data_IF_363795546545
#
_entry.id   IF_363795546545
#
_cell.length_a   1.000
_cell.length_b   1.000
_cell.length_c   1.000
_cell.angle_alpha   90.00
_cell.angle_beta   90.00
_cell.angle_gamma   90.00
#
_symmetry.space_group_name_H-M   'P 1'
#
loop_
_entity.id
_entity.type
_entity.pdbx_description
1 polymer ?
#
# COMPACT_ATOMS: atom_id res chain seq x y z
N UNK A 1 -13.27 23.64 -2.99
CA UNK A 1 -13.51 24.84 -2.29
C UNK A 1 -14.63 26.44 -2.80
N UNK A 2 -14.83 26.79 -2.24
CA UNK A 2 -16.00 27.70 -1.91
C UNK A 2 -15.25 29.42 -0.95
N UNK A 3 -15.68 30.36 -1.96
CA UNK A 3 -15.58 31.53 -1.79
C UNK A 3 -16.90 31.73 -0.80
N UNK A 4 -16.73 31.97 0.87
CA UNK A 4 -17.71 32.84 1.72
C UNK A 4 -18.05 34.11 2.09
N UNK A 5 -17.30 34.69 1.56
CA UNK A 5 -17.53 36.40 1.32
C UNK A 5 -15.94 36.68 1.17
N UNK A 6 -16.12 38.27 1.24
CA UNK A 6 -14.92 39.27 1.31
C UNK A 6 -14.78 39.94 2.34
N UNK A 7 -13.59 40.18 3.22
CA UNK A 7 -13.44 41.28 4.33
C UNK A 7 -13.17 42.15 3.64
N UNK A 8 -13.54 43.55 4.42
CA UNK A 8 -12.80 44.61 4.29
C UNK A 8 -11.09 44.84 4.46
N UNK A 9 -10.67 46.04 3.80
CA UNK A 9 -9.09 46.37 4.01
C UNK A 9 -8.76 46.40 5.04
N UNK A 10 -9.39 47.23 5.89
CA UNK A 10 -9.36 47.25 7.78
C UNK A 10 -9.28 46.38 8.46
N UNK A 11 -9.88 45.11 8.28
CA UNK A 11 -9.74 43.75 9.28
C UNK A 11 -8.74 43.18 8.50
N UNK A 12 -7.66 42.75 9.52
CA UNK A 12 -6.60 41.49 9.22
C UNK A 12 -7.55 40.23 9.11
N UNK A 13 -7.58 39.86 8.00
CA UNK A 13 -7.67 38.51 7.17
C UNK A 13 -7.50 37.14 8.28
N UNK A 14 -6.38 37.31 9.11
CA UNK A 14 -5.94 36.33 9.34
C UNK A 14 -6.61 35.65 11.13
N UNK A 15 -7.33 37.15 11.63
CA UNK A 15 -8.31 36.83 12.64
C UNK A 15 -8.99 35.68 12.89
N UNK A 16 -9.84 36.16 11.79
CA UNK A 16 -10.98 35.20 11.46
C UNK A 16 -10.32 33.73 10.86
N UNK A 17 -8.91 33.50 9.98
CA UNK A 17 -8.53 32.53 10.05
C UNK A 17 -8.15 31.52 10.87
N UNK A 18 -7.63 31.97 12.16
CA UNK A 18 -7.32 31.62 13.26
C UNK A 18 -8.35 30.94 13.93
N UNK A 19 -9.70 32.05 14.30
CA UNK A 19 -10.72 31.32 14.59
C UNK A 19 -11.56 30.22 13.92
N UNK A 20 -11.69 30.37 12.60
CA UNK A 20 -11.76 29.31 11.80
C UNK A 20 -10.91 28.15 12.21
N UNK A 21 -9.67 28.11 11.96
CA UNK A 21 -9.01 27.05 12.19
C UNK A 21 -8.98 26.22 13.55
N UNK A 22 -9.50 27.35 14.64
CA UNK A 22 -10.40 26.45 15.80
C UNK A 22 -10.90 25.26 16.38
N UNK A 23 -12.02 26.04 15.23
CA UNK A 23 -13.57 25.41 14.71
C UNK A 23 -13.26 23.89 13.77
N UNK A 24 -11.73 23.91 13.38
CA UNK A 24 -11.46 22.92 12.49
C UNK A 24 -11.70 23.08 10.70
N UNK A 25 -12.03 24.29 10.95
CA UNK A 25 -12.25 24.85 9.18
C UNK A 25 -10.76 25.66 8.66
N UNK A 26 -10.13 24.53 7.81
CA UNK A 26 -9.37 24.96 6.94
C UNK A 26 -9.49 25.90 5.67
N UNK A 27 -8.89 27.16 5.67
CA UNK A 27 -9.13 28.52 5.28
C UNK A 27 -8.06 28.74 3.98
N UNK A 28 -8.15 29.27 2.60
CA UNK A 28 -7.48 29.85 2.13
C UNK A 28 -8.07 30.88 1.78
N UNK A 29 -6.94 32.35 2.07
CA UNK A 29 -6.86 33.63 1.72
C UNK A 29 -6.37 34.42 0.72
N UNK A 30 -7.40 34.76 -0.24
CA UNK A 30 -6.60 35.99 -1.55
C UNK A 30 -7.10 37.16 -1.17
N UNK A 31 -5.63 37.76 -1.02
CA UNK A 31 -5.59 39.40 -0.82
C UNK A 31 -6.19 39.93 -1.96
N UNK A 32 -6.59 41.19 -2.35
CA UNK A 32 -7.16 42.18 -3.37
C UNK A 32 -7.04 43.19 -2.62
N UNK A 33 -6.79 44.40 -3.60
CA UNK A 33 -7.24 45.98 -3.30
C UNK A 33 -8.40 46.25 -2.39
N UNK A 34 -9.64 45.34 -2.99
CA UNK A 34 -10.79 45.50 -2.40
C UNK A 34 -10.98 44.95 -0.76
N UNK A 35 -10.08 44.12 -0.77
CA UNK A 35 -10.16 43.29 0.64
C UNK A 35 -9.31 42.03 0.18
N UNK A 36 -10.10 41.13 1.69
CA UNK A 36 -9.37 40.05 1.52
C UNK A 36 -10.34 38.49 1.37
N UNK A 37 -10.52 37.81 -0.02
CA UNK A 37 -11.53 36.99 -0.23
C UNK A 37 -11.49 35.45 0.82
N UNK A 38 -12.20 35.32 1.35
CA UNK A 38 -11.97 33.61 2.25
C UNK A 38 -12.59 32.95 1.74
N UNK A 39 -11.95 31.80 1.31
CA UNK A 39 -12.19 30.28 0.90
C UNK A 39 -12.31 29.20 1.46
N UNK A 40 -13.41 28.16 1.70
CA UNK A 40 -12.72 27.04 2.79
C UNK A 40 -13.03 25.92 1.74
N UNK A 41 -12.54 24.97 2.40
CA UNK A 41 -11.82 23.69 1.43
C UNK A 41 -12.72 22.96 1.60
N UNK A 42 -13.89 22.69 2.97
CA UNK A 42 -14.83 21.20 2.53
C UNK A 42 -16.23 22.06 2.63
N UNK A 43 -16.94 21.68 1.87
CA UNK A 43 -18.71 21.81 1.08
C UNK A 43 -19.61 22.15 2.48
N UNK A 44 -19.58 21.17 3.31
CA UNK A 44 -19.96 20.67 4.67
C UNK A 44 -19.99 21.34 5.78
N UNK A 45 -18.29 22.73 6.04
CA UNK A 45 -18.07 23.61 6.93
C UNK A 45 -18.59 24.92 5.85
N UNK A 46 -18.86 25.04 5.06
CA UNK A 46 -19.69 26.32 4.13
C UNK A 46 -20.81 27.59 5.10
N UNK A 47 -21.89 26.29 6.02
CA UNK A 47 -22.56 27.16 6.72
C UNK A 47 -22.23 27.53 8.08
N UNK A 48 -21.20 26.77 8.46
CA UNK A 48 -20.77 27.46 10.07
C UNK A 48 -19.64 28.55 9.60
N UNK A 49 -18.97 28.28 8.46
CA UNK A 49 -17.96 29.40 8.07
C UNK A 49 -18.92 31.11 7.52
N UNK A 50 -19.84 30.53 7.08
CA UNK A 50 -20.35 31.69 6.52
C UNK A 50 -21.15 32.31 7.42
N UNK A 51 -21.41 31.83 8.89
CA UNK A 51 -22.31 32.45 9.98
C UNK A 51 -21.21 32.85 10.91
N UNK A 52 -19.53 32.52 11.06
CA UNK A 52 -18.85 33.07 11.62
C UNK A 52 -18.15 34.40 11.40
N UNK A 53 -18.56 34.22 9.47
CA UNK A 53 -17.50 35.93 9.24
C UNK A 53 -18.98 36.42 9.30
N UNK A 54 -20.33 36.37 9.34
CA UNK A 54 -20.88 37.30 9.32
C UNK A 54 -21.11 38.09 10.77
N UNK A 55 -20.27 36.85 11.76
CA UNK A 55 -20.46 37.74 13.28
C UNK A 55 -19.22 38.63 12.90
N UNK A 56 -18.31 37.92 12.58
CA UNK A 56 -16.77 37.94 12.84
C UNK A 56 -17.03 39.96 12.05
N UNK A 57 -17.75 40.48 11.08
CA UNK A 57 -18.11 41.88 10.21
C UNK A 57 -18.84 42.24 11.58
N UNK A 58 -19.30 41.89 12.35
CA UNK A 58 -20.63 42.53 13.02
C UNK A 58 -19.66 43.20 14.63
N UNK A 59 -18.94 42.54 14.53
CA UNK A 59 -18.21 42.59 16.03
C UNK A 59 -16.26 41.93 15.96
N UNK A 60 -15.34 42.62 15.16
CA UNK A 60 -14.11 42.13 14.85
C UNK A 60 -13.60 42.11 16.36
N UNK A 61 -14.09 42.80 17.33
CA UNK A 61 -12.75 42.53 18.39
C UNK A 61 -12.79 42.28 19.73
N UNK A 62 -14.35 41.43 19.41
CA UNK A 62 -14.67 40.37 20.38
C UNK A 62 -13.21 39.68 21.19
N UNK A 63 -13.36 38.79 22.19
CA UNK A 63 -12.40 38.21 23.05
C UNK A 63 -12.35 37.01 22.10
N UNK A 64 -13.03 36.14 21.95
CA UNK A 64 -13.26 34.89 21.43
C UNK A 64 -12.24 35.07 20.40
N UNK A 65 -11.72 35.96 19.42
CA UNK A 65 -10.49 36.06 18.26
C UNK A 65 -9.10 36.03 19.08
N UNK A 66 -9.37 36.89 19.92
CA UNK A 66 -8.42 36.79 20.69
C UNK A 66 -7.61 35.42 21.00
N UNK A 67 -8.49 34.90 21.43
CA UNK A 67 -8.15 33.76 22.34
C UNK A 67 -7.75 32.88 21.42
N UNK A 68 -8.85 32.88 20.24
CA UNK A 68 -8.06 31.91 18.79
C UNK A 68 -6.82 32.25 18.25
N UNK A 69 -6.33 33.46 18.18
CA UNK A 69 -5.28 33.67 17.88
C UNK A 69 -3.84 32.53 18.21
N UNK A 70 -4.19 32.75 19.57
CA UNK A 70 -3.29 31.76 20.77
C UNK A 70 -3.01 30.50 19.98
N UNK A 71 -4.81 29.95 20.05
CA UNK A 71 -4.69 28.18 19.83
C UNK A 71 -4.54 28.19 18.28
N UNK A 72 -4.73 28.80 17.57
CA UNK A 72 -4.65 28.60 16.25
C UNK A 72 -3.16 28.46 15.77
N UNK A 73 -2.29 29.08 16.68
CA UNK A 73 -0.43 29.51 16.58
C UNK A 73 0.03 27.99 17.29
N UNK A 74 -0.88 27.13 17.81
CA UNK A 74 0.00 26.06 18.43
C UNK A 74 -0.87 25.23 17.85
N UNK A 75 -1.99 24.97 17.28
CA UNK A 75 -2.40 24.06 16.29
C UNK A 75 -1.67 24.01 14.90
N UNK A 76 -1.05 25.08 14.13
CA UNK A 76 0.21 25.23 13.76
C UNK A 76 1.40 24.69 13.69
N UNK A 77 1.89 25.10 15.08
CA UNK A 77 3.25 24.36 15.52
C UNK A 77 3.38 22.94 15.62
N UNK A 78 2.16 22.81 16.21
CA UNK A 78 1.92 21.04 16.11
C UNK A 78 1.82 20.33 14.74
N UNK A 79 1.16 20.82 13.81
CA UNK A 79 0.81 20.86 12.75
C UNK A 79 2.36 19.88 11.35
N UNK A 80 3.12 21.68 11.94
CA UNK A 80 4.36 21.24 11.43
C UNK A 80 5.46 20.96 12.01
N UNK A 81 5.10 20.12 13.55
CA UNK A 81 6.35 19.47 14.14
C UNK A 81 5.91 18.26 13.74
N UNK A 82 4.72 17.20 13.13
CA UNK A 82 3.88 16.11 12.90
C UNK A 82 4.17 16.44 11.58
N UNK A 83 4.35 17.23 10.62
CA UNK A 83 4.80 17.47 9.27
C UNK A 83 6.67 17.20 9.31
N UNK A 84 7.34 17.90 9.91
CA UNK A 84 8.71 17.43 10.37
C UNK A 84 9.12 16.52 10.58
N UNK A 85 8.54 15.78 11.97
CA UNK A 85 8.57 14.59 12.13
C UNK A 85 8.60 13.21 10.90
N UNK A 86 7.10 13.86 9.85
CA UNK A 86 6.97 12.92 9.20
C UNK A 86 7.90 13.20 8.05
N UNK A 87 8.36 14.17 7.62
CA UNK A 87 9.79 13.91 6.54
C UNK A 87 10.95 13.72 7.20
N UNK A 88 11.43 13.54 8.82
CA UNK A 88 12.41 13.06 8.96
C UNK A 88 12.56 11.65 9.04
N UNK A 89 11.71 11.57 9.46
CA UNK A 89 11.28 9.38 9.31
C UNK A 89 11.40 8.69 7.86
N UNK A 90 10.67 9.26 7.14
CA UNK A 90 10.92 9.59 5.39
C UNK A 90 12.43 9.68 4.69
N UNK A 91 12.80 10.26 5.38
CA UNK A 91 14.43 11.08 4.61
C UNK A 91 15.16 9.49 5.75
N UNK A 92 15.18 9.49 6.73
CA UNK A 92 15.78 8.61 7.39
C UNK A 92 15.68 6.73 7.00
N UNK A 93 14.59 6.72 6.11
CA UNK A 93 14.19 5.06 5.42
C UNK A 93 15.02 5.12 4.19
N UNK A 94 15.03 6.72 3.31
CA UNK A 94 15.98 6.56 1.99
C UNK A 94 17.38 6.11 2.08
N UNK A 95 17.82 6.30 3.49
CA UNK A 95 19.49 6.05 3.72
C UNK A 95 19.39 4.73 4.10
N UNK A 96 18.40 4.03 4.86
CA UNK A 96 18.15 2.95 5.00
C UNK A 96 18.06 1.96 4.33
N UNK A 97 17.31 2.31 3.08
CA UNK A 97 17.02 0.93 2.17
C UNK A 97 18.10 1.01 1.15
N UNK A 98 19.01 2.35 0.98
CA UNK A 98 19.81 2.08 0.22
C UNK A 98 21.28 1.20 0.41
N UNK A 99 21.63 1.16 1.90
CA UNK A 99 22.50 0.36 2.72
C UNK A 99 22.38 -1.10 2.36
N UNK A 100 22.97 -2.01 1.52
CA UNK A 100 22.63 -3.54 1.66
C UNK A 100 23.47 -4.07 2.97
N UNK A 101 22.96 -3.73 4.01
CA UNK A 101 23.02 -4.85 5.18
C UNK A 101 22.32 -6.27 4.91
N UNK A 102 22.44 -7.11 4.64
CA UNK A 102 22.11 -8.19 4.29
C UNK A 102 21.92 -8.60 6.08
N UNK A 103 22.65 -8.60 6.85
CA UNK A 103 22.47 -8.95 8.12
C UNK A 103 21.30 -8.62 8.77
N UNK A 104 20.45 -7.62 8.71
CA UNK A 104 19.53 -6.98 8.76
C UNK A 104 18.25 -7.09 8.63
N UNK A 105 18.15 -8.28 6.99
CA UNK A 105 17.28 -8.26 6.41
C UNK A 105 17.42 -9.74 5.30
N UNK A 106 17.62 -10.91 6.84
CA UNK A 106 18.02 -12.02 6.40
C UNK A 106 16.47 -12.98 5.09
N UNK A 107 15.30 -12.65 5.67
CA UNK A 107 14.54 -13.35 5.51
C UNK A 107 13.97 -13.08 3.78
N UNK A 108 14.27 -11.19 3.99
CA UNK A 108 13.63 -10.57 2.36
C UNK A 108 15.06 -10.86 1.42
N UNK A 109 16.53 -11.20 1.86
CA UNK A 109 17.25 -11.85 1.02
C UNK A 109 17.25 -13.17 0.86
N UNK A 110 16.98 -14.10 1.72
CA UNK A 110 16.76 -15.53 1.40
C UNK A 110 15.59 -16.28 0.44
N UNK A 111 14.05 -15.40 0.52
CA UNK A 111 13.55 -14.91 -0.44
C UNK A 111 13.43 -15.11 -2.03
N UNK A 112 14.47 -13.89 -2.08
CA UNK A 112 15.15 -13.38 -3.60
C UNK A 112 16.09 -14.50 -4.12
N UNK A 113 16.78 -14.72 -2.84
CA UNK A 113 17.96 -15.82 -3.34
C UNK A 113 17.26 -17.06 -4.14
N UNK A 114 16.16 -17.85 -3.06
CA UNK A 114 15.38 -18.83 -3.71
C UNK A 114 14.36 -18.76 -4.93
N UNK A 115 14.14 -17.82 -5.09
CA UNK A 115 13.27 -16.88 -6.20
C UNK A 115 14.40 -17.05 -7.68
N UNK A 116 15.60 -16.34 -7.25
CA UNK A 116 16.56 -16.32 -8.30
C UNK A 116 17.18 -17.68 -8.42
N UNK A 117 17.38 -18.60 -7.94
CA UNK A 117 17.77 -19.92 -7.66
C UNK A 117 16.67 -20.98 -8.60
N UNK A 118 15.31 -20.62 -8.21
CA UNK A 118 14.15 -21.65 -8.56
C UNK A 118 14.33 -21.04 -10.53
N UNK A 119 14.07 -19.76 -10.50
CA UNK A 119 14.15 -19.36 -11.73
C UNK A 119 15.46 -19.45 -12.43
N UNK A 120 16.26 -19.97 -12.49
CA UNK A 120 17.60 -20.35 -13.22
C UNK A 120 17.03 -21.70 -13.34
N UNK A 121 16.76 -22.28 -12.39
CA UNK A 121 16.55 -24.38 -12.67
C UNK A 121 14.86 -24.23 -13.69
N UNK A 122 14.05 -23.30 -13.65
CA UNK A 122 12.99 -23.52 -14.33
C UNK A 122 13.50 -23.34 -15.94
N UNK A 123 14.27 -22.44 -16.32
CA UNK A 123 14.93 -22.19 -17.17
C UNK A 123 16.10 -23.26 -17.97
N UNK A 124 16.49 -24.11 -17.39
CA UNK A 124 17.53 -25.42 -17.63
C UNK A 124 16.59 -26.34 -18.20
N UNK A 125 17.80 -27.64 -18.54
CA UNK A 125 17.06 -28.71 -18.55
C UNK A 125 15.91 -29.46 -17.80
N UNK A 126 15.86 -29.19 -16.50
CA UNK A 126 15.03 -29.46 -15.40
C UNK A 126 13.55 -28.52 -15.34
N UNK A 127 13.52 -27.38 -16.45
CA UNK A 127 12.06 -26.88 -16.25
C UNK A 127 10.94 -27.38 -16.21
N UNK A 128 10.36 -28.27 -16.87
CA UNK A 128 9.23 -29.00 -16.67
C UNK A 128 9.10 -29.56 -14.88
N UNK A 129 10.44 -30.17 -14.88
CA UNK A 129 10.19 -30.90 -13.47
C UNK A 129 10.06 -30.03 -11.91
N UNK A 130 10.93 -28.98 -12.39
CA UNK A 130 11.18 -27.95 -11.21
C UNK A 130 9.82 -27.22 -11.50
N UNK A 131 9.30 -26.64 -12.62
CA UNK A 131 7.80 -26.36 -12.25
C UNK A 131 6.75 -27.16 -11.95
N UNK A 132 6.39 -28.25 -12.61
CA UNK A 132 5.67 -29.21 -11.67
C UNK A 132 5.41 -29.53 -10.25
N UNK A 133 6.87 -29.52 -9.74
CA UNK A 133 7.34 -29.82 -8.49
C UNK A 133 6.64 -28.95 -7.47
N UNK A 134 6.97 -27.35 -8.07
CA UNK A 134 6.36 -26.49 -6.99
C UNK A 134 5.35 -25.85 -6.78
N UNK A 135 4.22 -25.96 -8.76
CA UNK A 135 3.16 -25.43 -8.96
C UNK A 135 1.88 -25.79 -7.98
N UNK A 136 0.87 -25.07 -7.89
CA UNK A 136 0.04 -25.61 -7.17
C UNK A 136 -0.42 -26.98 -6.94
N UNK A 137 -0.94 -27.11 -8.12
CA UNK A 137 -1.47 -28.69 -9.11
C UNK A 137 -0.62 -29.26 -9.40
N UNK A 138 -0.86 -30.53 -9.16
CA UNK A 138 0.22 -30.96 -10.53
C UNK A 138 -0.45 -31.70 -11.27
N UNK A 139 0.52 -31.93 -13.03
CA UNK A 139 -0.07 -31.95 -13.85
C UNK A 139 0.53 -32.90 -14.42
N UNK A 140 -0.44 -34.08 -15.01
CA UNK A 140 0.21 -35.22 -15.32
C UNK A 140 -0.06 -35.52 -16.67
N UNK A 141 0.19 -35.99 -17.83
CA UNK A 141 -0.58 -36.55 -18.73
C UNK A 141 -0.44 -37.96 -19.14
N UNK A 142 -2.13 -38.23 -19.13
CA UNK A 142 -2.94 -39.57 -19.02
C UNK A 142 -2.19 -40.41 -20.05
N UNK A 143 -2.70 -41.61 -19.69
CA UNK A 143 -2.73 -42.84 -20.76
C UNK A 143 -2.62 -42.43 -22.38
N UNK A 144 -3.86 -41.35 -22.89
CA UNK A 144 -4.30 -41.14 -24.31
C UNK A 144 -3.45 -39.72 -24.63
N UNK A 145 -2.30 -39.39 -23.70
CA UNK A 145 -1.65 -38.36 -24.01
C UNK A 145 -2.23 -36.67 -23.60
N UNK A 146 -3.26 -36.68 -23.18
CA UNK A 146 -4.17 -35.84 -22.38
C UNK A 146 -3.09 -35.15 -21.15
N UNK A 147 -3.25 -33.60 -20.97
CA UNK A 147 -2.88 -33.25 -19.86
C UNK A 147 -3.69 -33.08 -19.06
N UNK A 148 -3.68 -33.26 -17.87
CA UNK A 148 -5.04 -32.99 -16.65
C UNK A 148 -4.07 -32.37 -15.24
N UNK A 149 -4.68 -31.89 -14.74
CA UNK A 149 -4.60 -31.34 -13.69
C UNK A 149 -5.13 -32.26 -12.28
N UNK A 150 -4.37 -32.42 -11.24
CA UNK A 150 -5.12 -33.00 -10.39
C UNK A 150 -5.57 -32.89 -8.78
N UNK A 151 -5.91 -31.30 -9.29
CA UNK A 151 -6.05 -30.02 -8.66
C UNK A 151 -5.92 -30.37 -7.15
N UNK A 152 -6.42 -30.10 -6.05
CA UNK A 152 -6.22 -30.12 -4.80
C UNK A 152 -6.08 -31.88 -4.43
N UNK A 153 -5.69 -33.04 -5.05
CA UNK A 153 -5.51 -34.21 -4.92
C UNK A 153 -4.16 -34.22 -4.46
N UNK A 154 -2.78 -33.66 -4.88
CA UNK A 154 -1.64 -33.84 -4.35
C UNK A 154 -1.20 -33.45 -2.63
N UNK A 155 -2.10 -31.93 -2.51
CA UNK A 155 -2.33 -31.04 -1.33
C UNK A 155 -2.93 -32.19 -0.43
N UNK A 156 -4.04 -32.63 -0.58
CA UNK A 156 -4.87 -33.68 0.31
C UNK A 156 -3.49 -34.90 0.63
N UNK A 157 -3.32 -35.57 -0.25
CA UNK A 157 -2.22 -36.56 0.04
C UNK A 157 -0.68 -36.30 0.83
N UNK A 158 -0.61 -34.88 1.38
CA UNK A 158 0.34 -34.38 1.84
C UNK A 158 1.77 -34.08 1.55
N UNK A 159 1.44 -33.39 -0.05
CA UNK A 159 2.17 -32.10 -0.65
C UNK A 159 1.88 -30.91 -0.16
N UNK A 160 1.96 -30.58 1.26
CA UNK A 160 1.35 -29.28 1.51
C UNK A 160 2.45 -27.98 1.51
N UNK A 161 3.31 -28.20 0.99
CA UNK A 161 4.13 -27.19 0.61
C UNK A 161 3.98 -26.43 -0.58
N UNK A 162 2.74 -26.90 -1.71
CA UNK A 162 2.02 -26.59 -2.61
C UNK A 162 1.38 -25.59 -2.86
N UNK A 163 1.03 -25.17 -0.98
CA UNK A 163 0.29 -24.25 -0.58
C UNK A 163 0.96 -22.75 -1.24
N UNK A 164 2.28 -23.06 -0.76
CA UNK A 164 3.69 -21.93 -0.80
C UNK A 164 4.32 -21.94 -1.65
N UNK A 165 5.16 -22.66 -2.32
CA UNK A 165 5.72 -22.91 -3.16
C UNK A 165 5.53 -21.98 -4.44
N UNK A 166 4.71 -21.98 -4.89
CA UNK A 166 3.94 -21.37 -6.59
C UNK A 166 4.64 -20.03 -6.32
N UNK A 167 5.25 -19.29 -5.19
CA UNK A 167 5.50 -18.05 -5.12
C UNK A 167 7.01 -17.64 -5.61
N UNK A 168 7.47 -18.95 -6.15
CA UNK A 168 8.73 -18.60 -6.32
C UNK A 168 8.99 -18.53 -7.88
N UNK A 169 8.16 -19.45 -8.66
CA UNK A 169 8.28 -19.89 -9.94
C UNK A 169 7.70 -18.19 -11.00
N UNK A 170 8.58 -17.82 -11.65
CA UNK A 170 8.74 -16.70 -12.43
C UNK A 170 8.99 -16.55 -13.87
N UNK A 171 7.16 -16.63 -15.01
CA UNK A 171 7.50 -17.14 -16.35
C UNK A 171 8.49 -16.15 -17.51
N UNK A 172 9.08 -15.41 -16.77
CA UNK A 172 9.92 -14.37 -17.60
C UNK A 172 10.79 -13.17 -16.76
N UNK A 173 11.52 -12.40 -17.62
CA UNK A 173 12.60 -11.67 -16.64
C UNK A 173 12.25 -10.93 -15.99
N UNK A 174 11.23 -9.72 -16.70
CA UNK A 174 11.04 -8.68 -16.21
C UNK A 174 9.49 -9.15 -15.39
N UNK A 175 8.94 -10.12 -14.89
CA UNK A 175 8.34 -10.92 -13.92
C UNK A 175 9.07 -10.80 -12.49
N UNK A 176 9.91 -11.90 -12.58
CA UNK A 176 10.88 -11.55 -11.47
C UNK A 176 11.95 -10.40 -11.09
N UNK A 177 12.03 -9.54 -12.40
CA UNK A 177 12.92 -8.44 -11.88
C UNK A 177 11.72 -7.64 -10.88
N UNK A 178 10.56 -6.91 -11.31
CA UNK A 178 9.66 -6.14 -10.75
C UNK A 178 9.52 -6.87 -9.21
N UNK A 179 9.22 -8.06 -9.11
CA UNK A 179 8.29 -8.52 -7.85
C UNK A 179 9.70 -8.74 -6.90
N UNK A 180 10.93 -9.27 -7.29
CA UNK A 180 12.33 -9.10 -6.34
C UNK A 180 12.47 -7.48 -5.97
N UNK A 181 12.43 -6.52 -7.15
CA UNK A 181 12.27 -5.13 -6.50
C UNK A 181 11.32 -4.79 -5.52
N UNK A 182 10.08 -4.97 -5.59
CA UNK A 182 9.09 -4.39 -4.91
C UNK A 182 9.42 -5.41 -3.25
N UNK A 183 9.64 -6.78 -3.73
CA UNK A 183 10.18 -7.63 -2.42
C UNK A 183 10.96 -6.46 -1.40
N UNK A 184 12.73 -6.58 -2.19
CA UNK A 184 13.12 -5.75 -1.70
C UNK A 184 13.28 -4.56 -1.40
N UNK A 185 12.37 -3.80 -1.53
CA UNK A 185 11.45 -2.49 -1.47
C UNK A 185 10.73 -2.92 0.05
N UNK A 186 9.32 -3.69 -0.30
CA UNK A 186 8.62 -3.41 0.79
C UNK A 186 8.72 -4.63 1.76
N UNK A 187 9.53 -5.70 1.56
CA UNK A 187 9.92 -6.82 2.35
C UNK A 187 10.87 -6.07 3.11
N UNK A 188 12.18 -5.49 2.71
CA UNK A 188 12.99 -4.70 3.71
C UNK A 188 12.27 -4.11 4.93
N UNK A 189 11.59 -3.23 4.20
CA UNK A 189 10.77 -2.26 5.17
C UNK A 189 10.30 -2.85 6.43
N UNK A 190 9.32 -3.59 5.93
CA UNK A 190 8.40 -4.83 7.08
C UNK A 190 9.70 -5.57 7.82
N UNK A 191 10.66 -6.03 7.41
CA UNK A 191 11.45 -6.73 8.11
C UNK A 191 12.48 -5.97 9.18
N UNK A 192 13.24 -4.46 8.42
CA UNK A 192 13.36 -3.54 9.33
C UNK A 192 12.96 -3.00 10.64
N UNK A 193 11.41 -3.19 10.27
CA UNK A 193 11.09 -2.10 11.33
C UNK A 193 9.84 -2.92 12.18
N UNK A 194 9.24 -4.37 12.07
CA UNK A 194 8.45 -5.09 12.59
C UNK A 194 9.37 -6.28 12.92
N UNK A 195 10.80 -6.90 12.16
CA UNK A 195 11.12 -7.76 12.00
C UNK A 195 10.83 -9.28 11.72
N UNK A 196 11.77 -10.10 11.35
CA UNK A 196 11.72 -11.47 10.50
C UNK A 196 10.08 -12.00 10.68
N UNK A 197 10.04 -12.54 12.15
CA UNK A 197 8.99 -12.90 12.16
C UNK A 197 7.96 -12.73 11.78
N UNK A 198 7.74 -11.25 12.03
CA UNK A 198 6.02 -10.17 11.35
C UNK A 198 6.36 -10.42 9.61
N UNK A 199 7.19 -10.55 9.14
CA UNK A 199 7.49 -10.53 7.38
C UNK A 199 7.12 -12.37 7.39
N UNK A 200 7.81 -13.17 8.11
CA UNK A 200 7.34 -14.46 7.80
C UNK A 200 6.25 -14.93 7.64
N UNK A 201 5.42 -14.32 8.65
CA UNK A 201 3.86 -14.49 9.32
C UNK A 201 3.13 -13.85 7.62
N UNK A 202 3.44 -12.69 7.31
CA UNK A 202 2.40 -12.34 6.34
C UNK A 202 2.83 -12.71 4.80
N UNK A 203 4.04 -13.68 4.75
CA UNK A 203 4.91 -13.78 3.78
C UNK A 203 3.43 -15.55 3.79
N UNK A 204 3.67 -16.20 4.38
CA UNK A 204 3.10 -17.55 4.50
C UNK A 204 1.78 -17.30 4.91
N UNK A 205 1.06 -16.68 5.20
CA UNK A 205 -0.45 -16.52 5.11
C UNK A 205 -0.49 -15.95 4.01
N UNK A 206 -0.12 -14.83 3.58
CA UNK A 206 -0.60 -14.38 1.93
C UNK A 206 -0.13 -14.99 1.26
N UNK A 207 0.86 -15.95 1.28
CA UNK A 207 1.39 -17.32 0.29
C UNK A 207 -0.19 -18.22 -0.11
N UNK A 208 -0.29 -18.53 1.24
CA UNK A 208 -1.72 -19.78 1.12
C UNK A 208 -2.67 -18.88 1.04
N UNK A 209 -3.45 -17.59 1.04
CA UNK A 209 -4.80 -16.92 0.98
C UNK A 209 -4.38 -16.90 -0.47
N UNK A 210 -3.29 -16.30 -1.00
CA UNK A 210 -3.50 -15.85 -3.07
C UNK A 210 -3.35 -17.12 -3.80
N UNK A 211 -2.45 -17.63 -3.24
CA UNK A 211 -2.78 -19.20 -4.26
C UNK A 211 -3.66 -20.04 -4.25
N UNK A 212 -4.55 -20.09 -2.95
CA UNK A 212 -6.07 -20.91 -3.01
C UNK A 212 -6.82 -19.38 -3.77
N UNK A 213 -6.96 -18.74 -3.38
CA UNK A 213 -7.35 -17.52 -4.21
C UNK A 213 -7.55 -17.72 -5.31
N UNK A 214 -6.42 -17.85 -5.98
CA UNK A 214 -6.24 -17.78 -7.53
C UNK A 214 -6.29 -19.38 -8.61
N UNK A 215 -6.32 -20.41 -7.19
CA UNK A 215 -6.63 -21.49 -7.51
C UNK A 215 -8.31 -21.27 -7.43
N UNK A 216 -9.13 -21.25 -7.23
CA UNK A 216 -10.45 -21.76 -6.75
C UNK A 216 -11.00 -20.50 -7.74
N UNK A 217 -10.53 -18.98 -8.34
CA UNK A 217 -10.68 -18.23 -9.47
C UNK A 217 -10.74 -18.97 -10.67
N UNK A 218 -9.25 -19.86 -10.91
CA UNK A 218 -9.05 -20.33 -12.26
C UNK A 218 -10.24 -21.67 -12.38
N UNK A 219 -10.56 -22.59 -11.35
CA UNK A 219 -11.58 -23.39 -11.90
C UNK A 219 -12.53 -22.72 -11.83
N UNK A 220 -13.42 -21.79 -11.47
CA UNK A 220 -14.32 -21.13 -11.46
C UNK A 220 -15.12 -20.48 -12.84
N UNK A 221 -13.60 -19.85 -13.39
CA UNK A 221 -13.23 -19.86 -15.03
C UNK A 221 -13.46 -20.91 -16.19
N UNK A 222 -12.81 -21.86 -15.72
CA UNK A 222 -12.54 -22.85 -16.22
C UNK A 222 -10.80 -23.30 -17.10
N UNK A 223 -9.82 -22.55 -16.22
CA UNK A 223 -8.43 -22.01 -16.69
C UNK A 223 -7.58 -22.86 -15.76
N UNK A 224 -7.88 -23.99 -15.42
CA UNK A 224 -7.56 -24.81 -14.53
C UNK A 224 -6.47 -25.89 -14.73
N UNK A 225 -5.81 -25.46 -16.27
CA UNK A 225 -4.62 -25.77 -16.31
C UNK A 225 -3.59 -25.08 -17.13
N UNK A 226 -4.14 -23.22 -16.88
CA UNK A 226 -3.43 -22.42 -16.51
C UNK A 226 -2.23 -22.77 -15.32
N UNK A 227 -1.33 -22.16 -15.62
CA UNK A 227 -0.40 -22.25 -14.87
C UNK A 227 0.02 -20.81 -14.07
N UNK A 228 -0.48 -20.75 -12.85
CA UNK A 228 0.10 -19.31 -11.97
C UNK A 228 1.47 -19.71 -11.10
N UNK A 229 1.55 -18.35 -10.65
CA UNK A 229 3.29 -18.67 -10.14
C UNK A 229 3.86 -17.33 -9.69
N UNK A 230 4.86 -16.91 -9.26
CA UNK A 230 5.13 -15.49 -8.96
C UNK A 230 4.70 -15.25 -7.33
N UNK A 231 5.95 -14.24 -6.61
CA UNK A 231 5.60 -12.95 -5.49
C UNK A 231 4.60 -12.20 -5.40
N UNK A 232 4.11 -12.24 -6.83
CA UNK A 232 3.31 -10.74 -6.84
C UNK A 232 2.12 -10.55 -5.85
N UNK A 233 1.62 -11.81 -5.38
CA UNK A 233 0.89 -11.89 -4.16
C UNK A 233 0.92 -10.77 -3.23
N UNK A 234 2.20 -12.43 -2.53
CA UNK A 234 2.87 -11.62 -1.43
C UNK A 234 3.51 -10.20 -1.84
N UNK A 235 3.65 -9.61 -2.44
CA UNK A 235 4.31 -8.52 -2.72
C UNK A 235 3.10 -7.31 -2.55
N UNK A 236 2.04 -7.99 -2.90
CA UNK A 236 0.47 -6.74 -2.82
C UNK A 236 0.00 -7.15 -1.40
N UNK A 237 0.06 -8.07 -0.87
CA UNK A 237 0.35 -8.68 0.62
C UNK A 237 1.25 -7.30 1.38
N UNK A 238 2.45 -7.79 1.31
CA UNK A 238 3.39 -6.49 2.27
C UNK A 238 3.34 -5.25 1.63
N UNK A 239 3.14 -5.13 0.60
CA UNK A 239 1.77 -3.43 0.19
C UNK A 239 1.16 -3.41 0.91
N UNK A 240 -0.12 -3.81 1.23
CA UNK A 240 -1.35 -4.07 2.15
C UNK A 240 -1.06 -3.54 3.61
N UNK A 241 -0.58 -4.73 3.97
CA UNK A 241 0.49 -4.39 5.05
C UNK A 241 1.01 -3.20 5.85
N UNK A 242 2.40 -2.78 4.89
CA UNK A 242 2.88 -1.40 5.09
C UNK A 242 1.80 -0.38 4.73
N UNK A 243 0.87 -0.73 3.57
CA UNK A 243 -0.05 0.92 3.48
C UNK A 243 -1.19 1.06 4.74
N UNK A 244 -1.45 -0.40 5.56
CA UNK A 244 -2.51 0.12 6.73
C UNK A 244 -1.49 0.38 8.01
N UNK A 245 -0.78 -0.42 8.01
CA UNK A 245 -0.20 0.09 9.36
C UNK A 245 0.74 1.15 9.95
N UNK A 246 1.26 1.21 8.03
CA UNK A 246 1.67 3.01 7.99
C UNK A 246 0.85 4.51 8.70
N UNK A 247 -0.75 3.80 8.04
CA UNK A 247 -1.59 4.79 8.27
C UNK A 247 -1.87 4.81 10.09
N UNK A 248 -2.09 3.72 10.80
CA UNK A 248 -2.28 3.38 11.92
C UNK A 248 -1.38 3.78 13.05
N UNK A 249 -0.05 3.26 12.58
CA UNK A 249 1.22 4.04 13.53
C UNK A 249 2.21 4.65 12.62
N UNK A 250 2.13 5.73 12.47
CA UNK A 250 3.26 6.61 11.75
C UNK A 250 4.57 6.64 12.15
N UNK A 251 4.32 6.06 13.54
CA UNK A 251 5.81 6.81 14.04
C UNK A 251 6.75 5.33 13.59
N UNK A 252 5.89 3.86 13.40
CA UNK A 252 6.79 3.26 12.88
C UNK A 252 7.74 3.17 11.44
N UNK A 253 7.55 4.51 10.70
CA UNK A 253 7.88 4.98 9.39
C UNK A 253 7.83 4.50 8.35
N UNK A 254 6.91 3.12 8.37
CA UNK A 254 6.25 2.72 7.30
C UNK A 254 5.64 3.24 6.37
N UNK A 255 6.08 4.57 5.61
CA UNK A 255 5.11 5.05 5.16
C UNK A 255 5.17 4.93 3.69
N UNK A 256 4.37 5.12 2.93
CA UNK A 256 4.50 4.80 1.46
C UNK A 256 4.08 6.04 0.55
N UNK A 257 5.16 6.42 -0.02
CA UNK A 257 4.69 7.70 -0.87
C UNK A 257 3.49 7.68 -1.69
N UNK A 258 2.15 8.72 -2.03
CA UNK A 258 1.06 8.93 -2.80
C UNK A 258 1.61 8.26 -4.28
N UNK A 259 2.74 8.54 -4.82
CA UNK A 259 3.07 7.78 -6.32
C UNK A 259 3.18 6.41 -5.64
N UNK A 260 3.77 6.00 -4.82
CA UNK A 260 3.73 4.39 -5.14
C UNK A 260 2.24 3.62 -4.92
N UNK A 261 1.43 4.08 -3.74
CA UNK A 261 0.25 3.65 -4.09
C UNK A 261 -0.82 3.90 -5.03
N UNK A 262 -0.52 5.19 -5.46
CA UNK A 262 -1.03 5.09 -6.67
C UNK A 262 -0.38 3.99 -8.34
N UNK A 263 0.40 3.95 -8.01
CA UNK A 263 1.75 2.93 -8.81
C UNK A 263 1.05 1.66 -9.10
N UNK A 264 1.22 1.54 -7.84
CA UNK A 264 0.57 -0.20 -7.05
C UNK A 264 -0.74 -0.42 -7.31
N UNK A 265 -1.40 0.62 -7.50
CA UNK A 265 -3.68 0.13 -7.56
C UNK A 265 -3.40 0.33 -9.36
N UNK A 266 -2.71 0.90 -9.79
CA UNK A 266 -2.72 1.41 -10.97
C UNK A 266 -2.87 0.33 -11.75
N UNK A 267 -1.19 -0.42 -11.29
CA UNK A 267 -0.21 -1.99 -12.00
C UNK A 267 -2.00 -3.11 -11.94
N UNK A 268 -2.42 -2.73 -10.74
CA UNK A 268 -3.55 -4.38 -10.29
C UNK A 268 -4.52 -4.04 -11.63
N UNK A 269 -4.89 -2.72 -11.32
CA UNK A 269 -6.19 -2.58 -13.06
C UNK A 269 -5.43 -2.76 -14.42
N UNK A 270 -4.61 -2.39 -14.40
CA UNK A 270 -3.48 -3.06 -15.62
C UNK A 270 -3.22 -3.99 -15.90
N UNK A 271 -2.96 -4.83 -14.54
CA UNK A 271 -3.10 -6.26 -15.07
C UNK A 271 -3.94 -7.40 -14.89
N UNK A 272 -5.37 -6.83 -14.05
CA UNK A 272 -6.53 -6.87 -14.26
C UNK A 272 -7.39 -6.63 -16.62
N UNK A 273 -6.74 -5.48 -16.84
CA UNK A 273 -6.97 -5.44 -17.98
C UNK A 273 -7.17 -6.25 -19.52
N UNK A 274 -5.87 -7.55 -18.90
CA UNK A 274 -5.15 -7.85 -19.57
C UNK A 274 -4.28 -7.56 -20.67
N UNK A 275 -3.93 -6.64 -20.26
CA UNK A 275 -2.97 -5.41 -21.21
C UNK A 275 -1.55 -6.17 -21.60
N UNK A 276 -1.45 -6.78 -20.53
CA UNK A 276 0.54 -7.13 -19.69
C UNK A 276 0.22 -8.84 -20.12
N UNK A 277 -1.04 -9.60 -20.48
CA UNK A 277 -1.03 -11.19 -20.24
C UNK A 277 -1.38 -11.63 -19.53
N UNK A 278 -1.50 -12.92 -19.18
CA UNK A 278 -1.94 -13.74 -18.39
C UNK A 278 -1.54 -14.03 -17.10
N UNK A 279 -2.05 -12.93 -16.16
CA UNK A 279 -2.09 -12.46 -14.84
C UNK A 279 -2.58 -13.30 -13.84
N UNK A 280 -1.54 -13.61 -12.72
CA UNK A 280 -2.71 -14.14 -11.81
C UNK A 280 -3.50 -13.11 -10.87
N UNK A 281 -4.59 -12.45 -11.37
CA UNK A 281 -5.31 -10.94 -10.49
C UNK A 281 -5.73 -10.96 -9.54
N UNK A 282 -6.39 -12.62 -9.51
CA UNK A 282 -7.16 -12.94 -8.38
C UNK A 282 -5.87 -13.23 -7.12
N UNK A 283 -4.83 -13.69 -7.24
CA UNK A 283 -3.69 -13.77 -6.32
C UNK A 283 -3.50 -12.10 -6.38
N UNK A 284 -3.36 -11.18 -6.77
CA UNK A 284 -2.77 -10.39 -6.51
C UNK A 284 -4.01 -9.48 -5.55
N UNK A 285 -5.02 -9.62 -5.78
CA UNK A 285 -6.17 -8.96 -4.88
C UNK A 285 -6.55 -9.68 -4.02
N UNK A 286 -6.08 -11.21 -3.60
CA UNK A 286 -6.58 -11.83 -2.41
C UNK A 286 -5.39 -11.50 -1.55
N UNK A 287 -4.38 -11.10 -2.18
CA UNK A 287 -2.88 -11.11 -1.47
C UNK A 287 -2.93 -9.53 -1.08
N UNK A 288 -3.53 -8.32 -1.47
CA UNK A 288 -3.62 -7.30 -1.21
C UNK A 288 -4.71 -6.82 0.00
N UNK A 289 -5.93 -7.74 -0.13
CA UNK A 289 -6.64 -7.95 0.87
C UNK A 289 -6.27 -8.75 2.04
N UNK A 290 -5.42 -9.79 2.09
CA UNK A 290 -4.69 -10.35 3.14
C UNK A 290 -3.78 -9.51 3.85
N UNK A 291 -2.78 -8.63 3.02
CA UNK A 291 -1.94 -8.14 3.94
C UNK A 291 -2.76 -6.81 4.25
N UNK A 292 -3.67 -6.42 3.58
CA UNK A 292 -4.21 -5.60 4.36
C UNK A 292 -5.17 -5.56 5.85
N UNK A 293 -5.79 -6.36 5.71
CA UNK A 293 -5.94 -7.57 6.95
C UNK A 293 -5.00 -7.30 7.88
N UNK A 294 -4.25 -7.85 7.91
CA UNK A 294 -3.05 -8.77 8.58
C UNK A 294 -2.58 -6.72 9.50
N UNK A 295 -2.66 -5.95 8.55
CA UNK A 295 -2.06 -4.30 9.02
C UNK A 295 -3.17 -4.16 10.07
N UNK A 296 -4.49 -4.56 9.38
CA UNK A 296 -5.19 -3.91 10.67
C UNK A 296 -5.24 -4.50 12.15
N UNK A 297 -5.51 -5.46 11.67
CA UNK A 297 -4.78 -6.61 13.09
C UNK A 297 -3.64 -6.54 13.61
N UNK A 298 -3.22 -5.17 13.48
CA UNK A 298 -1.43 -5.25 14.05
C UNK A 298 -0.62 -6.82 14.49
N UNK A 299 -0.53 -7.54 13.35
CA UNK A 299 0.27 -8.93 13.44
C UNK A 299 1.96 -7.98 13.49
#
# INVERSE_FOLDING_TARGET
MRQIGTLPPTLDPKTLTDHLLTLGVTTKVDKRPEGAAVWVHHEDQIPLAKQELEQFLKDPHDSRYQVAAQSAESIRREAERLDRQYHKNVRDLSGQLNRPNLRRRPLTTGLIAVSVVVFLLQNSSYGGATVNALSFTLRVIDEFGIRRSLGLLPILHGEVWRLITPIFIHFNILHILFNMWWLWTLGSLVESRRGTKTLAAVVFLSAMASNLGQFFYDVRVGSELSNFGGMSGVVYAVFGYVWMRGRQEPELGMTLDYRTVQMMLFWLVLCFSGAVGDIANAAHLVGLVTGMFLGLARL
#
